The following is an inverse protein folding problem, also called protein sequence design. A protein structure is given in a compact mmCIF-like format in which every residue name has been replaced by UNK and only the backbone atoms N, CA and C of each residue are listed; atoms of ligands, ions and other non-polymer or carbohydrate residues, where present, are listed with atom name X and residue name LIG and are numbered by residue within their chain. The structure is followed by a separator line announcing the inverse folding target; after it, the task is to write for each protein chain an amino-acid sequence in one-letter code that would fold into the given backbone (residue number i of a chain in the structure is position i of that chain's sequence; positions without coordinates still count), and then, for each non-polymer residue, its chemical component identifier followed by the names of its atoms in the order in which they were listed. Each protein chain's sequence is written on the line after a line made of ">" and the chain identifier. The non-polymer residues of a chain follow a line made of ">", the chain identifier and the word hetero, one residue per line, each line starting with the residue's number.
data_IF_894340983290
#
_entry.id   IF_894340983290
#
_cell.length_a   1.000
_cell.length_b   1.000
_cell.length_c   1.000
_cell.angle_alpha   90.00
_cell.angle_beta   90.00
_cell.angle_gamma   90.00
#
_symmetry.space_group_name_H-M   'P 1'
#
loop_
_entity.id
_entity.type
_entity.pdbx_description
1 polymer ?
#
# COMPACT_ATOMS: atom_id res chain seq x y z
N UNK A 1 -34.84 -10.29 -28.71
CA UNK A 1 -33.92 -11.36 -29.51
C UNK A 1 -32.33 -10.38 -29.01
N UNK A 2 -32.00 -11.03 -27.52
CA UNK A 2 -30.40 -10.54 -27.21
C UNK A 2 -29.60 -10.50 -28.29
N UNK A 3 -28.73 -9.78 -29.07
CA UNK A 3 -27.72 -9.81 -30.05
C UNK A 3 -26.45 -10.50 -29.35
N UNK A 4 -26.12 -11.14 -30.16
CA UNK A 4 -24.93 -12.08 -30.15
C UNK A 4 -23.70 -10.85 -29.62
N UNK A 5 -23.46 -9.70 -29.84
CA UNK A 5 -22.63 -8.96 -30.08
C UNK A 5 -22.91 -8.38 -28.51
N UNK A 6 -23.49 -8.30 -27.91
CA UNK A 6 -24.02 -7.90 -26.32
C UNK A 6 -23.35 -8.76 -25.65
N UNK A 7 -23.63 -10.00 -25.98
CA UNK A 7 -23.24 -11.39 -25.42
C UNK A 7 -21.61 -11.38 -25.00
N UNK A 8 -21.09 -11.48 -26.21
CA UNK A 8 -19.81 -11.35 -26.35
C UNK A 8 -19.22 -9.85 -25.62
N UNK A 9 -19.49 -9.18 -25.64
CA UNK A 9 -19.17 -7.79 -24.54
C UNK A 9 -19.18 -8.18 -23.28
N UNK A 10 -20.79 -8.64 -22.90
CA UNK A 10 -21.14 -9.10 -21.36
C UNK A 10 -19.86 -9.84 -20.87
N UNK A 11 -19.92 -11.09 -21.26
CA UNK A 11 -18.51 -12.04 -21.16
C UNK A 11 -16.92 -11.71 -21.44
N UNK A 12 -16.54 -10.25 -21.90
CA UNK A 12 -15.45 -9.97 -22.12
C UNK A 12 -15.35 -8.93 -20.86
N UNK A 13 -16.49 -8.16 -20.62
CA UNK A 13 -16.41 -7.50 -19.19
C UNK A 13 -16.18 -8.46 -18.02
N UNK A 14 -17.02 -9.67 -17.77
CA UNK A 14 -16.79 -10.12 -16.70
C UNK A 14 -15.44 -10.93 -16.73
N UNK A 15 -14.75 -11.15 -17.70
CA UNK A 15 -13.26 -11.80 -17.46
C UNK A 15 -12.48 -10.77 -16.89
N UNK A 16 -12.40 -9.54 -17.89
CA UNK A 16 -12.02 -8.39 -16.96
C UNK A 16 -12.22 -7.59 -15.45
N UNK A 17 -13.08 -8.41 -15.78
CA UNK A 17 -13.41 -7.67 -13.92
C UNK A 17 -12.92 -8.98 -12.68
N UNK A 18 -13.04 -10.24 -13.17
CA UNK A 18 -12.25 -11.02 -12.40
C UNK A 18 -10.85 -10.73 -12.27
N UNK A 19 -9.99 -10.68 -13.61
CA UNK A 19 -8.52 -10.58 -13.85
C UNK A 19 -8.38 -9.07 -13.01
N UNK A 20 -9.13 -8.11 -12.48
CA UNK A 20 -8.81 -7.36 -12.04
C UNK A 20 -9.00 -7.21 -10.32
N UNK A 21 -10.00 -7.84 -10.13
CA UNK A 21 -10.16 -8.36 -8.26
C UNK A 21 -8.90 -9.03 -8.09
N UNK A 22 -8.47 -10.64 -8.98
CA UNK A 22 -7.60 -11.18 -8.63
C UNK A 22 -6.08 -9.89 -8.17
N UNK A 23 -5.85 -9.45 -9.26
CA UNK A 23 -4.84 -8.13 -9.60
C UNK A 23 -5.16 -7.65 -7.89
N UNK A 24 -6.28 -7.03 -7.50
CA UNK A 24 -6.56 -6.39 -6.72
C UNK A 24 -6.10 -6.70 -5.53
N UNK A 25 -6.21 -8.01 -5.14
CA UNK A 25 -6.02 -8.91 -4.16
C UNK A 25 -4.68 -8.94 -3.55
N UNK A 26 -4.38 -9.81 -4.72
CA UNK A 26 -2.73 -9.86 -5.13
C UNK A 26 -1.31 -8.62 -4.66
N UNK A 27 -2.24 -7.64 -5.09
CA UNK A 27 -1.42 -6.83 -5.11
C UNK A 27 -1.46 -6.15 -3.41
N UNK A 28 -2.56 -5.61 -2.95
CA UNK A 28 -2.71 -5.31 -1.45
C UNK A 28 -1.72 -6.75 -0.54
N UNK A 29 -2.25 -7.81 -0.70
CA UNK A 29 -1.95 -8.86 0.34
C UNK A 29 -0.21 -8.78 0.00
N UNK A 30 0.50 -8.57 -1.19
CA UNK A 30 2.04 -8.44 -1.26
C UNK A 30 2.55 -6.77 -0.90
N UNK A 31 1.68 -5.87 -0.86
CA UNK A 31 1.45 -4.42 -0.01
C UNK A 31 1.87 -4.85 1.26
N UNK A 32 0.88 -5.48 1.74
CA UNK A 32 0.76 -5.53 3.11
C UNK A 32 1.86 -6.36 4.05
N UNK A 33 1.56 -7.27 2.98
CA UNK A 33 3.46 -7.94 3.11
C UNK A 33 4.79 -7.65 3.50
N UNK A 34 4.86 -7.02 2.22
CA UNK A 34 6.26 -6.53 1.90
C UNK A 34 6.24 -4.89 2.94
N UNK A 35 5.29 -4.13 3.43
CA UNK A 35 5.53 -3.10 4.36
C UNK A 35 5.68 -4.06 5.95
N UNK A 36 5.31 -4.86 5.90
CA UNK A 36 5.31 -5.35 7.34
C UNK A 36 6.99 -6.50 7.39
N UNK A 37 7.43 -6.72 6.30
CA UNK A 37 8.70 -7.38 6.29
C UNK A 37 9.60 -5.95 6.42
N UNK A 38 9.74 -5.02 5.80
CA UNK A 38 10.39 -3.74 6.28
C UNK A 38 10.10 -3.19 7.57
N UNK A 39 9.11 -3.19 7.88
CA UNK A 39 8.70 -2.62 8.94
C UNK A 39 10.14 -4.00 10.55
N UNK A 40 9.61 -4.86 9.97
CA UNK A 40 10.14 -6.08 11.12
C UNK A 40 11.84 -5.68 11.01
N UNK A 41 12.08 -5.72 9.05
CA UNK A 41 13.50 -5.64 9.32
C UNK A 41 14.72 -4.17 9.54
N UNK A 42 13.53 -3.12 10.16
CA UNK A 42 13.92 -2.14 10.13
C UNK A 42 13.76 -1.70 11.99
N UNK A 43 13.22 -2.67 12.81
CA UNK A 43 13.06 -2.70 13.97
C UNK A 43 14.31 -3.71 14.63
N UNK A 44 14.49 -4.94 13.39
CA UNK A 44 15.75 -5.95 13.82
C UNK A 44 16.97 -4.73 13.72
N UNK A 45 17.32 -3.70 12.51
CA UNK A 45 18.41 -3.20 12.45
C UNK A 45 19.01 -2.32 13.74
N UNK A 46 17.61 -1.37 14.42
CA UNK A 46 18.13 -1.15 15.39
C UNK A 46 17.79 -1.75 16.68
N UNK A 47 17.93 -2.94 16.34
CA UNK A 47 18.26 -3.46 18.00
C UNK A 47 19.78 -3.85 17.95
N UNK A 48 19.87 -4.67 16.41
CA UNK A 48 21.19 -5.37 16.17
C UNK A 48 22.17 -4.38 15.62
N UNK A 49 22.40 -3.14 15.60
CA UNK A 49 23.16 -2.04 15.90
C UNK A 49 24.48 -2.53 16.09
N UNK A 50 24.90 -2.85 17.26
CA UNK A 50 25.92 -2.80 17.98
C UNK A 50 26.45 -4.33 17.60
N UNK A 51 25.89 -5.17 16.95
CA UNK A 51 26.02 -6.82 16.39
C UNK A 51 26.49 -6.47 15.36
N UNK A 52 26.27 -5.23 14.37
CA UNK A 52 27.49 -4.82 12.88
C UNK A 52 26.22 -4.45 11.91
N UNK A 53 25.03 -4.60 12.35
CA UNK A 53 24.10 -4.21 11.51
C UNK A 53 23.53 -2.88 11.02
N UNK A 54 24.05 -2.30 10.08
CA UNK A 54 23.84 -0.64 10.26
C UNK A 54 22.36 -0.25 9.77
N UNK A 55 22.18 0.44 10.52
CA UNK A 55 20.78 1.66 10.50
C UNK A 55 20.34 2.84 8.82
N UNK A 56 21.86 3.01 8.83
CA UNK A 56 21.33 3.83 7.48
C UNK A 56 21.80 3.01 6.07
N UNK A 57 22.00 1.72 6.29
CA UNK A 57 22.24 0.67 5.35
C UNK A 57 20.93 0.40 5.02
N UNK A 58 20.29 -0.07 6.27
CA UNK A 58 19.01 -1.09 6.35
C UNK A 58 17.76 -0.01 5.84
N UNK A 59 18.20 1.66 5.95
CA UNK A 59 16.86 2.47 6.08
C UNK A 59 17.19 2.59 4.02
N UNK A 60 18.24 2.82 3.91
CA UNK A 60 18.10 2.93 2.30
C UNK A 60 17.44 1.55 1.49
N UNK A 61 18.05 0.36 2.03
CA UNK A 61 17.31 -1.04 1.30
C UNK A 61 16.18 -0.71 1.78
N UNK A 62 15.45 -0.48 2.55
CA UNK A 62 14.03 -0.73 2.54
C UNK A 62 13.31 0.37 1.82
N UNK A 63 13.81 1.93 2.01
CA UNK A 63 13.46 2.82 0.91
C UNK A 63 13.35 2.15 -0.18
N UNK A 64 14.34 1.77 -0.66
CA UNK A 64 14.83 1.47 -2.50
C UNK A 64 13.31 0.76 -2.64
N UNK A 65 13.42 -0.55 -1.59
CA UNK A 65 12.38 -1.62 -1.72
C UNK A 65 10.70 -1.01 -1.83
N UNK A 66 10.55 -0.07 -1.01
CA UNK A 66 9.07 0.65 -1.17
C UNK A 66 9.12 1.12 -2.50
N UNK A 67 10.37 2.35 -3.04
CA UNK A 67 10.12 2.94 -3.88
C UNK A 67 10.03 2.09 -5.14
N UNK A 68 11.06 0.77 -5.35
CA UNK A 68 10.92 0.58 -6.47
C UNK A 68 9.84 -0.70 -6.73
N UNK A 69 9.50 -1.30 -5.09
CA UNK A 69 8.80 -2.51 -5.66
C UNK A 69 7.16 -2.06 -4.87
N UNK A 70 6.99 -1.89 -3.91
CA UNK A 70 5.75 -1.38 -3.09
C UNK A 70 5.35 -0.27 -3.66
N UNK A 71 5.79 0.86 -3.77
CA UNK A 71 5.09 2.05 -4.81
C UNK A 71 4.22 1.65 -6.00
N UNK A 72 4.82 1.10 -7.16
CA UNK A 72 4.07 0.11 -8.18
C UNK A 72 3.28 -0.96 -7.80
N UNK A 73 3.34 -1.43 -6.56
CA UNK A 73 2.20 -2.35 -6.33
C UNK A 73 1.21 -1.62 -5.92
N UNK A 74 1.60 -0.66 -5.00
CA UNK A 74 0.20 0.24 -4.75
C UNK A 74 -0.06 0.84 -6.22
N UNK A 75 0.18 1.20 -6.87
CA UNK A 75 -0.41 1.55 -8.07
C UNK A 75 -1.13 0.51 -8.72
N UNK A 76 -0.25 -0.54 -8.88
CA UNK A 76 -1.46 -1.29 -9.57
C UNK A 76 -2.59 -1.94 -8.91
N UNK A 77 -2.44 -1.67 -7.05
CA UNK A 77 -3.89 -1.86 -6.31
C UNK A 77 -4.90 -1.01 -6.44
N UNK A 78 -4.40 0.04 -6.73
CA UNK A 78 -5.23 1.65 -6.97
C UNK A 78 -6.23 1.29 -8.69
N UNK A 79 -5.12 0.93 -9.47
CA UNK A 79 -5.35 1.00 -10.98
C UNK A 79 -6.39 -0.18 -10.89
N UNK A 80 -6.23 -1.20 -9.97
CA UNK A 80 -6.97 -2.83 -10.33
C UNK A 80 -8.73 -1.84 -9.92
N UNK A 81 -8.60 -1.63 -8.60
CA UNK A 81 -9.60 -1.12 -7.53
C UNK A 81 -10.23 -0.24 -8.56
N UNK A 82 -9.99 0.80 -9.30
CA UNK A 82 -10.44 2.17 -9.83
C UNK A 82 -11.17 1.15 -11.14
N UNK A 83 -10.66 0.49 -12.42
CA UNK A 83 -11.19 -0.71 -13.10
C UNK A 83 -12.41 -1.34 -12.58
N UNK A 84 -12.38 -1.82 -11.64
CA UNK A 84 -13.35 -2.67 -10.52
C UNK A 84 -14.57 -1.68 -10.25
N UNK A 85 -14.40 -0.56 -10.13
CA UNK A 85 -15.27 0.48 -10.26
C UNK A 85 -15.99 0.93 -10.27
N UNK A 86 -15.34 1.36 -12.02
CA UNK A 86 -16.10 2.05 -13.22
C UNK A 86 -16.70 1.07 -14.10
N UNK A 87 -16.25 -0.52 -13.93
CA UNK A 87 -16.72 -1.45 -15.19
C UNK A 87 -18.32 -2.01 -13.86
N UNK A 88 -18.00 -1.91 -12.69
CA UNK A 88 -18.82 -2.17 -11.60
C UNK A 88 -20.41 -1.44 -12.73
N UNK A 89 -21.29 -2.48 -12.24
CA UNK A 89 -22.74 -2.25 -12.11
C UNK A 89 -23.47 -1.03 -10.99
N UNK A 90 -22.75 -0.75 -10.46
CA UNK A 90 -23.07 0.82 -8.87
C UNK A 90 -23.73 1.43 -9.68
N UNK A 91 -25.13 1.86 -9.38
CA UNK A 91 -25.65 3.36 -9.64
C UNK A 91 -25.71 4.12 -8.94
N UNK A 92 -27.27 4.70 -9.20
CA UNK A 92 -27.01 5.97 -7.42
C UNK A 92 -26.81 5.47 -5.83
N UNK A 93 -27.64 3.99 -6.03
CA UNK A 93 -27.50 3.67 -4.45
C UNK A 93 -26.47 2.87 -4.04
N UNK A 94 -25.02 3.20 -4.46
CA UNK A 94 -24.09 2.88 -3.73
C UNK A 94 -24.33 2.89 -2.01
N UNK A 95 -23.97 1.60 -1.49
CA UNK A 95 -23.90 0.92 0.23
C UNK A 95 -22.36 1.88 0.30
N UNK A 96 -22.81 2.23 1.34
CA UNK A 96 -21.72 3.31 2.03
C UNK A 96 -20.37 2.79 2.19
N UNK A 97 -20.33 1.87 2.59
CA UNK A 97 -19.26 1.07 2.55
C UNK A 97 -18.32 0.84 1.37
N UNK A 98 -19.15 0.71 0.11
CA UNK A 98 -18.14 1.43 -1.46
C UNK A 98 -17.74 1.87 -1.54
N UNK A 99 -19.04 3.59 -0.88
CA UNK A 99 -18.52 4.84 -1.07
C UNK A 99 -16.93 5.05 -0.06
N UNK A 100 -17.06 4.88 1.05
CA UNK A 100 -16.33 5.16 2.12
C UNK A 100 -14.52 3.90 1.48
N UNK A 101 -14.73 2.84 0.79
CA UNK A 101 -13.66 2.22 0.01
C UNK A 101 -13.23 2.98 -1.00
N UNK A 102 -14.08 3.58 -1.44
CA UNK A 102 -13.52 4.20 -2.79
C UNK A 102 -12.75 5.90 -2.74
N UNK A 103 -13.23 6.59 -1.68
CA UNK A 103 -12.97 7.78 -1.14
C UNK A 103 -11.46 8.09 -0.33
N UNK A 104 -11.84 7.03 0.62
CA UNK A 104 -11.01 6.96 1.93
C UNK A 104 -9.65 6.11 1.31
N UNK A 105 -9.80 4.88 0.79
CA UNK A 105 -8.96 3.78 0.10
C UNK A 105 -8.29 4.29 -0.95
N UNK A 106 -8.95 5.31 -1.90
CA UNK A 106 -7.74 5.90 -2.78
C UNK A 106 -7.09 7.12 -2.47
N UNK A 107 -7.45 8.20 -1.80
CA UNK A 107 -6.99 9.03 -1.25
C UNK A 107 -5.39 8.19 -0.19
N UNK A 108 -5.70 7.24 0.29
CA UNK A 108 -5.01 6.74 1.25
C UNK A 108 -3.76 6.39 0.66
N UNK A 109 -4.15 5.64 -0.85
CA UNK A 109 -3.08 5.34 -1.51
C UNK A 109 -2.71 6.35 -2.28
N UNK A 110 -3.03 7.29 -2.32
CA UNK A 110 -2.14 8.44 -2.89
C UNK A 110 -1.30 9.27 -2.08
N UNK A 111 -1.49 9.65 -0.78
CA UNK A 111 -1.13 9.80 0.23
C UNK A 111 0.22 8.90 0.23
N UNK A 112 -0.01 7.49 -0.03
CA UNK A 112 1.08 6.25 0.39
C UNK A 112 1.77 6.78 -0.78
N UNK A 113 2.26 6.43 -2.21
CA UNK A 113 2.95 6.48 -3.34
C UNK A 113 3.11 7.97 -3.10
N UNK A 114 2.72 9.33 -2.60
CA UNK A 114 3.66 10.48 -2.73
C UNK A 114 4.30 10.89 -1.81
N UNK A 115 3.43 10.29 -0.30
CA UNK A 115 4.09 11.07 1.24
C UNK A 115 5.18 10.37 1.16
N UNK A 116 4.63 8.53 1.35
CA UNK A 116 6.11 7.96 2.27
C UNK A 116 7.26 7.99 1.28
N UNK A 117 7.69 7.93 -0.14
CA UNK A 117 8.56 8.31 -0.60
C UNK A 117 9.39 9.80 -0.28
N UNK A 118 8.70 10.30 -0.39
CA UNK A 118 9.16 12.12 -0.24
C UNK A 118 9.35 12.09 1.07
N UNK A 119 8.61 11.70 1.76
CA UNK A 119 9.09 11.38 3.22
C UNK A 119 10.06 11.30 4.07
N UNK A 120 9.77 9.37 3.59
CA UNK A 120 11.23 8.90 3.54
C UNK A 120 12.62 9.39 2.97
N UNK A 121 12.77 9.80 1.89
CA UNK A 121 13.90 9.91 1.30
C UNK A 121 14.29 11.53 2.57
N UNK A 122 13.50 12.19 3.11
CA UNK A 122 14.09 13.18 4.20
C UNK A 122 14.69 12.50 5.03
N UNK A 123 14.26 11.26 5.76
CA UNK A 123 14.55 10.54 7.07
C UNK A 123 16.01 9.80 6.36
N UNK A 124 16.14 9.16 5.22
CA UNK A 124 17.44 8.59 4.90
C UNK A 124 18.53 9.72 4.70
N UNK A 125 18.38 10.89 4.07
CA UNK A 125 19.20 11.55 3.65
C UNK A 125 19.68 12.09 5.35
N UNK A 126 18.49 12.59 6.23
CA UNK A 126 18.95 12.87 7.55
C UNK A 126 19.75 11.95 8.36
N UNK A 127 19.08 9.84 8.43
CA UNK A 127 19.94 9.16 8.99
C UNK A 127 21.69 9.29 8.05
N UNK A 128 21.68 9.20 7.29
CA UNK A 128 23.07 9.33 6.27
C UNK A 128 24.14 10.54 6.79
N UNK A 129 23.46 11.70 7.18
CA UNK A 129 23.93 12.70 7.48
C UNK A 129 25.04 12.88 9.53
N UNK A 130 23.97 11.81 9.83
CA UNK A 130 24.29 11.72 11.64
C UNK A 130 25.63 11.15 12.11
N UNK A 131 25.97 11.58 12.69
CA UNK A 131 27.00 10.44 13.58
C UNK A 131 26.51 10.11 15.08
N UNK A 132 25.11 10.68 15.53
CA UNK A 132 24.89 10.39 16.78
C UNK A 132 23.94 9.04 16.78
N UNK A 133 24.04 8.50 17.44
CA UNK A 133 23.76 7.04 17.02
C UNK A 133 22.23 6.93 17.52
N UNK A 134 21.80 7.72 18.46
CA UNK A 134 20.84 8.06 19.34
C UNK A 134 19.69 8.55 18.39
N UNK A 135 19.78 9.61 17.36
CA UNK A 135 18.96 10.49 16.74
C UNK A 135 19.16 9.81 15.72
N UNK A 136 20.05 8.83 14.84
CA UNK A 136 19.76 7.69 14.39
C UNK A 136 18.35 7.31 14.22
N UNK A 137 18.84 6.39 15.44
CA UNK A 137 18.06 5.33 15.78
C UNK A 137 16.39 5.70 16.27
N UNK A 138 16.54 7.31 16.94
CA UNK A 138 14.90 7.84 16.72
C UNK A 138 14.47 8.23 15.41
N UNK A 139 15.24 8.90 14.08
CA UNK A 139 14.58 8.93 12.66
C UNK A 139 14.47 7.32 12.31
N UNK A 140 14.95 6.64 12.42
CA UNK A 140 14.49 5.12 12.15
C UNK A 140 13.21 4.31 12.41
N UNK A 141 13.01 4.89 13.52
CA UNK A 141 11.72 4.71 14.67
C UNK A 141 10.85 5.44 14.33
N UNK A 142 11.13 6.77 13.48
CA UNK A 142 10.07 7.53 12.87
C UNK A 142 9.37 7.12 11.94
N UNK A 143 10.73 6.07 10.45
CA UNK A 143 10.31 5.40 9.44
C UNK A 143 9.49 4.36 10.04
N UNK A 144 9.99 3.49 10.69
CA UNK A 144 9.08 2.27 11.42
C UNK A 144 7.35 2.79 11.76
N UNK A 145 7.02 3.53 12.11
CA UNK A 145 6.05 4.32 12.90
C UNK A 145 5.14 4.83 11.86
N UNK A 146 5.54 5.19 10.54
CA UNK A 146 4.85 5.70 9.29
C UNK A 146 4.79 4.10 8.33
N UNK A 147 5.58 3.31 8.85
CA UNK A 147 4.93 1.78 7.91
C UNK A 147 4.10 1.20 8.78
N UNK A 148 4.36 1.31 9.71
CA UNK A 148 2.99 0.32 10.73
C UNK A 148 2.22 1.44 10.73
N UNK A 149 1.73 2.67 11.03
CA UNK A 149 0.46 3.52 10.73
C UNK A 149 -0.07 3.24 8.97
N UNK A 150 0.63 3.26 8.17
CA UNK A 150 0.16 2.39 6.98
C UNK A 150 0.01 1.35 7.22
N UNK A 151 0.27 0.28 7.55
CA UNK A 151 0.07 -0.94 8.00
C UNK A 151 -1.80 -0.80 8.65
N UNK A 152 -1.98 -0.18 9.63
CA UNK A 152 -2.92 0.42 10.30
C UNK A 152 -3.79 0.61 9.40
N UNK A 153 -3.30 1.27 8.85
CA UNK A 153 -4.86 2.07 7.63
C UNK A 153 -4.97 1.04 7.03
N UNK A 154 -4.26 0.27 6.26
CA UNK A 154 -4.37 -1.25 5.30
C UNK A 154 -5.71 -1.43 5.85
N UNK A 155 -5.01 -2.31 7.06
CA UNK A 155 -6.11 -3.37 7.83
C UNK A 155 -7.46 -2.75 8.11
N UNK A 156 -7.21 -1.38 8.67
CA UNK A 156 -8.91 -0.74 8.80
C UNK A 156 -9.54 -0.75 7.50
N UNK A 157 -8.85 -0.08 6.63
CA UNK A 157 -9.84 -0.64 5.26
C UNK A 157 -10.31 -2.17 5.08
N UNK A 158 -9.50 -3.21 5.17
CA UNK A 158 -9.28 -4.82 4.68
C UNK A 158 -10.97 -5.14 5.61
N UNK A 159 -10.76 -4.35 6.70
CA UNK A 159 -11.91 -5.27 7.85
C UNK A 159 -13.00 -4.47 7.55
N UNK A 160 -12.90 -2.81 7.48
CA UNK A 160 -14.68 -2.34 7.09
C UNK A 160 -14.90 -2.73 5.58
N UNK A 161 -14.29 -2.97 4.51
CA UNK A 161 -14.78 -3.78 3.53
C UNK A 161 -15.05 -5.20 3.59
N UNK A 162 -14.33 -5.92 4.70
CA UNK A 162 -14.69 -7.47 5.32
C UNK A 162 -15.82 -7.49 5.28
N UNK A 163 -16.76 -6.93 6.72
CA UNK A 163 -17.29 -6.93 7.00
C UNK A 163 -18.76 -6.13 6.76
N UNK A 164 -18.48 -5.15 5.49
CA UNK A 164 -19.62 -4.66 5.19
C UNK A 164 -20.12 -3.36 5.89
N UNK A 165 -19.39 -2.74 7.10
CA UNK A 165 -19.65 -2.20 8.00
C UNK A 165 -20.68 -0.78 7.24
N UNK A 166 -21.80 -0.68 7.60
CA UNK A 166 -23.23 -0.50 6.99
C UNK A 166 -22.47 1.33 6.75
#
# INVERSE_FOLDING_TARGET
>A
MIDIQSRKKWGSMMIGYKIALFVHILSIATWFGGLTVMAVWLRKSTALHQSGISMSKSLENVHNLNVRMMVPVAVLALAAGMYMLVTGTWGADQPLWLTVKERFGSLFVLLYIIGLPLYGGKLLKKVQSEKDESTMASTVKRYIGLLNFSLLAMLVIIVFVTFQIV
#
